data_IF_737758310475
#
_entry.id   IF_737758310475
#
_cell.length_a   1.000
_cell.length_b   1.000
_cell.length_c   1.000
_cell.angle_alpha   90.00
_cell.angle_beta   90.00
_cell.angle_gamma   90.00
#
_symmetry.space_group_name_H-M   'P 1'
#
loop_
_entity.id
_entity.type
_entity.pdbx_description
1 polymer ?
#
# COMPACT_ATOMS: atom_id res chain seq x y z
N UNK A 1 12.41 -24.32 -52.13
CA UNK A 1 13.45 -24.17 -51.33
C UNK A 1 12.76 -23.39 -50.24
N UNK A 2 12.30 -24.00 -49.06
CA UNK A 2 11.36 -23.42 -48.30
C UNK A 2 12.36 -22.86 -47.28
N UNK A 3 13.13 -22.01 -46.44
CA UNK A 3 13.19 -20.81 -45.52
C UNK A 3 12.09 -20.53 -44.82
N UNK A 4 11.71 -21.41 -43.45
CA UNK A 4 11.44 -21.15 -42.72
C UNK A 4 12.27 -20.28 -41.27
N UNK A 5 11.54 -19.98 -40.36
CA UNK A 5 12.00 -19.64 -39.30
C UNK A 5 11.89 -18.06 -39.31
N UNK A 6 10.98 -17.38 -39.38
CA UNK A 6 10.98 -16.00 -37.86
C UNK A 6 10.84 -16.97 -36.75
N UNK A 7 12.02 -16.74 -35.96
CA UNK A 7 12.24 -17.48 -34.58
C UNK A 7 12.01 -16.00 -33.48
N UNK A 8 10.68 -15.86 -33.27
CA UNK A 8 10.14 -15.36 -32.06
C UNK A 8 10.70 -16.11 -30.84
N UNK A 9 12.20 -15.17 -30.02
CA UNK A 9 12.64 -15.54 -29.05
C UNK A 9 13.10 -13.96 -28.43
N UNK A 10 12.56 -13.38 -27.30
CA UNK A 10 12.44 -13.80 -26.08
C UNK A 10 11.76 -12.67 -25.51
N UNK A 11 10.77 -12.12 -25.17
CA UNK A 11 9.92 -13.06 -23.80
C UNK A 11 10.64 -13.49 -22.71
N UNK A 12 11.70 -12.70 -22.49
CA UNK A 12 12.44 -12.48 -21.07
C UNK A 12 13.24 -11.19 -20.30
N UNK A 13 12.66 -10.62 -21.23
CA UNK A 13 12.16 -8.74 -20.70
C UNK A 13 11.11 -8.14 -20.40
N UNK A 14 9.90 -8.98 -20.66
CA UNK A 14 8.63 -9.02 -20.08
C UNK A 14 9.23 -8.74 -18.08
N UNK A 15 9.43 -7.07 -18.01
CA UNK A 15 9.16 -6.60 -16.60
C UNK A 15 7.32 -6.68 -16.59
N UNK A 16 6.84 -7.66 -15.89
CA UNK A 16 5.87 -7.62 -14.96
C UNK A 16 5.22 -6.67 -14.94
N UNK A 17 4.84 -5.81 -15.46
CA UNK A 17 4.27 -4.14 -15.14
C UNK A 17 3.00 -4.98 -14.82
N UNK A 18 3.10 -5.38 -13.51
CA UNK A 18 1.58 -5.09 -12.83
C UNK A 18 0.24 -4.12 -13.60
N UNK A 19 -0.26 -4.73 -13.85
CA UNK A 19 -1.60 -3.84 -14.61
C UNK A 19 -2.15 -2.92 -13.18
N UNK A 20 -1.64 -1.77 -13.44
CA UNK A 20 -2.21 -0.78 -12.42
C UNK A 20 -3.63 -0.60 -11.61
N UNK A 21 -4.48 -1.67 -12.10
CA UNK A 21 -5.89 -2.03 -11.58
C UNK A 21 -5.77 -3.26 -10.49
N UNK A 22 -4.51 -3.71 -10.32
CA UNK A 22 -4.21 -5.07 -9.59
C UNK A 22 -2.90 -4.59 -8.94
N UNK A 23 -2.67 -3.00 -8.68
CA UNK A 23 -1.53 -2.52 -7.41
C UNK A 23 -2.44 -2.76 -6.22
N UNK A 24 -2.54 -3.79 -5.74
CA UNK A 24 -2.47 -3.57 -3.89
C UNK A 24 -2.42 -2.27 -3.59
N UNK A 25 -3.38 -1.71 -3.35
CA UNK A 25 -3.14 -0.34 -2.68
C UNK A 25 -2.52 -0.09 -1.30
N UNK A 26 -0.94 0.25 -1.29
CA UNK A 26 -0.46 0.34 0.12
C UNK A 26 -1.60 1.42 1.02
N UNK A 27 -1.38 1.02 2.25
CA UNK A 27 -2.38 2.03 3.12
C UNK A 27 -2.44 3.53 2.40
N UNK A 28 -3.33 4.71 2.15
CA UNK A 28 -3.58 5.73 1.59
C UNK A 28 -2.81 6.62 1.95
N UNK A 29 -2.18 6.35 2.74
CA UNK A 29 -1.18 7.36 3.71
C UNK A 29 0.66 7.02 3.63
N UNK A 30 0.74 5.61 2.90
CA UNK A 30 1.86 5.40 3.22
C UNK A 30 3.11 5.65 1.69
N UNK A 31 2.47 5.90 0.64
CA UNK A 31 2.93 6.27 -0.44
C UNK A 31 3.41 7.64 -0.35
N UNK A 32 2.97 8.66 0.71
CA UNK A 32 3.72 9.41 1.11
C UNK A 32 5.02 9.81 1.99
N UNK A 33 5.04 8.59 2.46
CA UNK A 33 6.09 7.89 3.60
C UNK A 33 7.25 7.55 2.92
N UNK A 34 7.08 6.61 2.14
CA UNK A 34 7.77 5.91 1.31
C UNK A 34 7.44 5.98 -0.34
N UNK A 35 8.30 6.95 -0.66
CA UNK A 35 8.33 7.75 -2.26
C UNK A 35 8.54 5.96 -2.78
N UNK A 36 9.71 4.98 -2.54
CA UNK A 36 9.81 3.85 -3.56
C UNK A 36 8.81 3.07 -3.06
N UNK A 37 7.93 2.49 -4.18
CA UNK A 37 6.80 1.49 -4.24
C UNK A 37 7.51 0.32 -3.56
N UNK A 38 8.95 -0.44 -4.17
CA UNK A 38 9.64 -1.25 -4.03
C UNK A 38 9.77 -1.26 -2.50
N UNK A 39 10.47 -0.64 -1.64
CA UNK A 39 10.40 0.09 -0.47
C UNK A 39 8.97 -0.11 0.66
N UNK A 40 8.18 0.64 0.02
CA UNK A 40 7.06 0.69 0.50
C UNK A 40 6.16 -0.83 0.76
N UNK A 41 6.32 -1.70 -0.17
CA UNK A 41 5.78 -2.87 -0.40
C UNK A 41 6.45 -3.74 0.65
N UNK A 42 7.91 -3.95 0.60
CA UNK A 42 8.69 -4.24 1.69
C UNK A 42 8.76 -4.57 3.11
N UNK A 43 8.22 -3.19 3.50
CA UNK A 43 7.64 -2.38 5.07
C UNK A 43 6.93 -2.91 5.71
N UNK A 44 5.41 -2.89 4.32
CA UNK A 44 4.62 -3.58 4.66
C UNK A 44 4.18 -4.97 5.04
N UNK A 45 4.81 -5.30 4.18
CA UNK A 45 5.25 -6.98 4.31
C UNK A 45 5.72 -7.69 5.69
N UNK A 46 6.69 -7.01 6.14
CA UNK A 46 7.00 -7.37 7.15
C UNK A 46 6.41 -6.68 8.30
N UNK A 47 5.71 -5.69 8.57
CA UNK A 47 4.65 -5.53 9.38
C UNK A 47 3.42 -6.20 9.82
N UNK A 48 2.90 -6.49 8.46
CA UNK A 48 1.93 -7.27 8.65
C UNK A 48 2.15 -8.84 8.57
N UNK A 49 3.58 -9.44 8.28
CA UNK A 49 4.08 -10.89 8.58
C UNK A 49 4.12 -11.04 10.20
N UNK A 50 2.95 -11.83 10.73
CA UNK A 50 2.99 -12.19 12.22
C UNK A 50 2.52 -10.80 13.62
N UNK A 51 1.81 -9.67 12.25
CA UNK A 51 0.81 -8.41 13.27
C UNK A 51 -0.57 -8.65 12.88
N UNK A 52 -1.03 -7.96 14.19
CA UNK A 52 -2.94 -8.17 14.42
C UNK A 52 -3.20 -6.41 13.22
N UNK A 53 -3.73 -6.56 12.73
CA UNK A 53 -4.30 -5.26 12.08
C UNK A 53 -5.89 -4.40 12.68
N UNK A 54 -5.80 -3.93 13.22
CA UNK A 54 -6.82 -3.09 14.19
C UNK A 54 -7.37 -1.95 13.52
N UNK A 55 -8.29 -1.52 12.90
CA UNK A 55 -9.20 -0.98 12.24
C UNK A 55 -9.45 0.11 13.41
N UNK A 56 -8.55 1.17 13.86
CA UNK A 56 -9.51 2.30 14.56
C UNK A 56 -10.50 3.32 14.13
N UNK A 57 -11.74 3.51 14.91
CA UNK A 57 -12.52 4.79 14.61
C UNK A 57 -11.89 5.80 14.40
N UNK A 58 -12.23 7.13 14.16
CA UNK A 58 -11.81 8.48 14.01
C UNK A 58 -12.33 9.35 15.28
N UNK A 59 -12.64 8.98 16.57
CA UNK A 59 -13.19 8.67 17.42
C UNK A 59 -11.64 9.72 18.67
N UNK A 60 -11.75 10.63 18.78
CA UNK A 60 -10.33 11.03 19.26
C UNK A 60 -10.64 11.43 20.63
N UNK A 61 -10.53 10.37 21.61
CA UNK A 61 -10.16 10.10 23.18
C UNK A 61 -10.14 11.85 24.15
N UNK A 62 -8.76 12.35 22.99
CA UNK A 62 -8.18 13.99 23.47
C UNK A 62 -9.27 14.91 23.16
N UNK A 63 -9.38 14.85 22.33
CA UNK A 63 -11.01 16.03 21.81
C UNK A 63 -12.14 15.67 22.52
N UNK A 64 -12.40 14.37 23.09
CA UNK A 64 -13.95 14.37 23.76
C UNK A 64 -13.83 14.36 25.00
N UNK A 65 -12.40 14.59 25.91
CA UNK A 65 -12.11 15.13 27.32
C UNK A 65 -12.42 16.55 27.29
N UNK A 66 -11.44 17.09 26.26
CA UNK A 66 -11.40 18.57 26.19
C UNK A 66 -12.72 19.12 25.90
N UNK A 67 -13.76 18.53 25.79
CA UNK A 67 -15.11 19.43 25.05
C UNK A 67 -16.14 18.83 25.97
N UNK A 68 -15.65 18.23 26.92
CA UNK A 68 -16.56 17.23 28.02
C UNK A 68 -16.42 18.44 29.56
N UNK A 69 -14.57 18.97 29.44
CA UNK A 69 -14.27 20.15 30.17
C UNK A 69 -14.85 21.35 29.82
N UNK A 70 -14.28 21.70 28.81
CA UNK A 70 -15.64 23.07 27.90
C UNK A 70 -16.97 23.13 28.52
N UNK A 71 -17.23 22.07 27.93
CA UNK A 71 -19.24 22.13 28.34
C UNK A 71 -19.32 22.04 30.34
N UNK A 72 -18.82 21.60 30.89
CA UNK A 72 -18.64 21.50 32.32
C UNK A 72 -18.63 23.02 32.66
N UNK A 73 -17.90 23.95 32.11
CA UNK A 73 -17.23 24.58 33.01
C UNK A 73 -18.45 25.94 32.51
N UNK A 74 -19.66 25.81 31.56
CA UNK A 74 -20.34 27.05 31.68
C UNK A 74 -21.60 26.86 32.56
#
# INVERSE_FOLDING_TARGET
>A
MTIGETRKNERSQAQAEIPQDEQVRAPDGWTKTFTDPRLCAAIVDRLTFGGTIIETGTDSYRLAHTKAQHNGTS
#
